data_IF_825035591602
#
_entry.id   IF_825035591602
#
_cell.length_a   1.000
_cell.length_b   1.000
_cell.length_c   1.000
_cell.angle_alpha   90.00
_cell.angle_beta   90.00
_cell.angle_gamma   90.00
#
_symmetry.space_group_name_H-M   'P 1'
#
loop_
_entity.id
_entity.type
_entity.pdbx_description
1 polymer ?
#
# COMPACT_ATOMS: atom_id res chain seq x y z
N UNK A 1 20.79 -16.03 4.33
CA UNK A 1 20.09 -14.65 4.35
C UNK A 1 21.66 -13.30 4.26
N UNK A 2 22.55 -14.22 5.16
CA UNK A 2 23.43 -13.35 4.68
C UNK A 2 24.29 -13.01 3.33
N UNK A 3 24.16 -13.60 2.92
CA UNK A 3 24.54 -14.03 1.58
C UNK A 3 24.35 -13.50 0.52
N UNK A 4 22.69 -13.38 0.63
CA UNK A 4 22.09 -12.04 -0.01
C UNK A 4 22.40 -10.89 0.46
N UNK A 5 22.56 -10.23 1.46
CA UNK A 5 22.60 -9.25 1.84
C UNK A 5 24.01 -8.87 1.66
N UNK A 6 25.01 -9.77 1.22
CA UNK A 6 26.37 -9.50 0.65
C UNK A 6 26.26 -9.12 -0.82
N UNK A 7 25.81 -9.87 -1.52
CA UNK A 7 24.98 -9.32 -2.89
C UNK A 7 24.95 -8.07 -3.20
N UNK A 8 23.53 -7.63 -2.39
CA UNK A 8 22.83 -6.58 -2.58
C UNK A 8 23.94 -5.18 -1.97
N UNK A 9 24.88 -5.50 -1.41
CA UNK A 9 25.52 -4.53 -0.58
C UNK A 9 26.54 -4.47 -1.66
N UNK A 10 27.37 -5.70 -2.06
CA UNK A 10 28.28 -5.34 -3.58
C UNK A 10 27.20 -4.80 -4.78
N UNK A 11 26.07 -5.04 -4.93
CA UNK A 11 25.39 -4.62 -6.02
C UNK A 11 25.30 -2.93 -5.87
N UNK A 12 25.12 -2.67 -4.84
CA UNK A 12 25.01 -1.04 -4.28
C UNK A 12 25.94 -0.30 -4.44
N UNK A 13 27.74 -0.87 -4.75
CA UNK A 13 28.63 -0.34 -4.74
C UNK A 13 29.04 -0.25 -6.56
N UNK A 14 28.40 -0.89 -6.84
CA UNK A 14 28.67 -1.09 -8.42
C UNK A 14 28.08 -0.26 -9.18
N UNK A 15 26.18 0.30 -8.76
CA UNK A 15 25.40 0.35 -9.62
C UNK A 15 25.80 1.91 -9.31
N UNK A 16 24.99 2.68 -9.58
CA UNK A 16 25.05 4.51 -9.87
C UNK A 16 23.83 5.11 -9.18
N UNK A 17 23.98 5.54 -8.22
CA UNK A 17 22.94 5.43 -6.70
C UNK A 17 21.85 6.07 -7.41
N UNK A 18 21.78 7.18 -8.36
CA UNK A 18 20.57 7.86 -9.55
C UNK A 18 19.60 6.48 -10.07
N UNK A 19 20.60 5.52 -10.63
CA UNK A 19 20.00 4.33 -11.20
C UNK A 19 18.96 4.17 -10.78
N UNK A 20 17.61 3.53 -11.80
CA UNK A 20 16.39 3.10 -11.30
C UNK A 20 17.03 1.46 -10.78
N UNK A 21 17.88 0.75 -11.28
CA UNK A 21 18.76 -0.41 -10.49
C UNK A 21 19.14 0.25 -9.10
N UNK A 22 19.78 1.02 -9.15
CA UNK A 22 20.47 1.61 -7.76
C UNK A 22 19.31 2.04 -6.53
N UNK A 23 18.60 2.72 -7.50
CA UNK A 23 17.61 3.06 -6.04
C UNK A 23 16.91 2.03 -5.72
N UNK A 24 16.52 0.93 -6.76
CA UNK A 24 15.95 -1.03 -6.06
C UNK A 24 16.65 -1.63 -5.26
N UNK A 25 18.04 -1.28 -5.22
CA UNK A 25 19.25 -2.20 -4.41
C UNK A 25 19.29 -1.49 -3.15
N UNK A 26 18.67 -0.33 -3.52
CA UNK A 26 19.06 0.66 -1.92
C UNK A 26 17.50 0.56 -1.26
N UNK A 27 16.75 0.37 -1.60
CA UNK A 27 15.11 -0.12 -0.97
C UNK A 27 15.53 -1.16 -0.26
N UNK A 28 15.55 -2.04 -1.10
CA UNK A 28 15.86 -3.61 -0.69
C UNK A 28 16.50 -3.56 0.40
N UNK A 29 17.80 -3.05 0.52
CA UNK A 29 18.97 -2.58 1.56
C UNK A 29 18.18 -2.43 2.92
N UNK A 30 17.49 -1.46 2.51
CA UNK A 30 16.80 -0.53 4.11
C UNK A 30 15.78 -1.16 4.34
N UNK A 31 14.79 -2.01 3.60
CA UNK A 31 13.85 -3.25 3.89
C UNK A 31 14.25 -4.45 4.20
N UNK A 32 15.67 -5.38 4.16
CA UNK A 32 15.99 -6.12 4.67
C UNK A 32 15.35 -6.29 5.69
N UNK A 33 15.71 -6.22 7.12
CA UNK A 33 15.25 -6.10 7.97
C UNK A 33 14.01 -6.50 8.42
N UNK A 34 12.67 -5.39 7.99
CA UNK A 34 11.43 -5.78 7.83
C UNK A 34 11.09 -7.26 7.06
N UNK A 35 12.08 -7.49 5.81
CA UNK A 35 12.10 -8.90 5.58
C UNK A 35 11.87 -9.83 6.16
N UNK A 36 13.98 -9.88 6.95
CA UNK A 36 13.98 -11.13 7.86
C UNK A 36 12.91 -11.22 8.68
N UNK A 37 12.44 -10.36 9.57
CA UNK A 37 11.04 -10.58 10.69
C UNK A 37 9.97 -11.73 10.14
N UNK A 38 9.59 -11.26 8.98
CA UNK A 38 8.38 -12.27 7.75
C UNK A 38 9.14 -13.44 7.97
N UNK A 39 10.17 -13.57 7.74
CA UNK A 39 10.69 -15.01 7.60
C UNK A 39 10.64 -15.76 9.01
N UNK A 40 11.14 -15.01 9.90
CA UNK A 40 11.49 -15.50 11.76
C UNK A 40 9.31 -15.60 11.91
N UNK A 41 8.39 -14.56 11.60
CA UNK A 41 7.19 -15.18 12.20
C UNK A 41 6.27 -15.17 11.18
N UNK A 42 5.95 -16.48 10.43
CA UNK A 42 5.26 -17.14 9.50
C UNK A 42 3.82 -15.96 9.62
N UNK A 43 3.25 -15.58 10.15
CA UNK A 43 2.02 -14.93 10.44
C UNK A 43 1.73 -13.93 9.66
N UNK A 44 2.91 -13.04 9.73
CA UNK A 44 3.09 -11.90 8.94
C UNK A 44 2.81 -11.78 7.52
N UNK A 45 2.10 -11.60 7.30
CA UNK A 45 1.87 -11.35 5.69
C UNK A 45 3.29 -10.29 4.83
N UNK A 46 3.41 -11.03 4.08
CA UNK A 46 4.79 -10.39 3.03
C UNK A 46 4.45 -9.43 2.15
N UNK A 47 2.95 -9.39 1.29
CA UNK A 47 2.66 -8.46 0.68
C UNK A 47 1.85 -7.23 1.53
N UNK A 48 1.70 -6.23 1.15
CA UNK A 48 1.18 -4.97 1.61
C UNK A 48 -0.13 -4.91 1.28
N UNK A 49 -1.22 -5.98 0.81
CA UNK A 49 -2.37 -6.20 0.50
C UNK A 49 -3.46 -6.24 1.58
N UNK A 50 -2.89 -6.27 2.66
CA UNK A 50 -3.97 -6.35 3.90
C UNK A 50 -3.93 -4.99 4.35
N UNK A 51 -2.58 -4.06 4.62
CA UNK A 51 -2.64 -2.82 4.88
C UNK A 51 -3.16 -1.90 3.86
N UNK A 52 -3.18 -2.05 2.42
CA UNK A 52 -3.73 -1.68 1.24
C UNK A 52 -5.73 -1.80 1.79
N UNK A 53 -6.07 -2.74 2.25
CA UNK A 53 -7.38 -2.83 2.15
C UNK A 53 -8.15 -2.32 3.84
N UNK A 54 -6.90 -2.02 4.48
CA UNK A 54 -7.73 -1.96 5.52
C UNK A 54 -7.49 -0.30 5.20
N UNK A 55 -6.36 0.55 4.62
CA UNK A 55 -6.54 1.70 4.34
C UNK A 55 -7.70 2.33 3.49
N UNK A 56 -8.10 1.63 2.30
CA UNK A 56 -9.06 1.86 1.72
C UNK A 56 -10.39 2.64 2.41
N UNK A 57 -10.54 1.30 3.18
CA UNK A 57 -12.03 2.18 3.68
C UNK A 57 -12.10 3.41 4.54
N UNK A 58 -10.19 3.83 4.99
CA UNK A 58 -10.54 5.15 5.05
C UNK A 58 -10.37 6.17 4.63
N UNK A 59 -9.73 5.92 2.93
CA UNK A 59 -9.74 6.67 1.42
C UNK A 59 -11.22 6.82 1.26
N UNK A 60 -11.82 5.90 1.09
CA UNK A 60 -13.24 6.19 0.76
C UNK A 60 -13.86 6.82 1.22
N UNK A 61 -14.08 6.80 2.95
CA UNK A 61 -14.84 7.86 3.92
C UNK A 61 -14.46 9.08 3.66
N UNK A 62 -13.10 9.45 3.52
CA UNK A 62 -12.71 10.89 3.40
C UNK A 62 -13.38 11.36 2.10
N UNK A 63 -13.28 11.07 0.86
CA UNK A 63 -13.50 11.31 -0.29
C UNK A 63 -15.12 11.42 -0.20
N UNK A 64 -15.95 10.87 0.53
CA UNK A 64 -17.32 10.71 0.62
C UNK A 64 -17.68 11.72 1.79
N UNK A 65 -17.11 12.11 2.49
CA UNK A 65 -17.11 13.42 3.76
C UNK A 65 -17.09 14.80 2.82
N UNK A 66 -15.95 14.67 1.67
CA UNK A 66 -15.56 16.03 0.77
C UNK A 66 -17.38 16.64 -0.09
N UNK A 67 -18.29 15.23 0.14
CA UNK A 67 -19.29 15.17 -1.14
C UNK A 67 -20.47 15.06 -0.30
N UNK A 68 -20.64 15.02 1.21
CA UNK A 68 -21.78 15.26 1.88
C UNK A 68 -22.43 16.43 2.05
N UNK A 69 -22.59 17.58 1.11
CA UNK A 69 -23.36 18.35 1.15
C UNK A 69 -24.34 18.32 -0.02
N UNK A 70 -25.37 17.29 0.42
CA UNK A 70 -26.77 17.55 -0.31
C UNK A 70 -27.50 18.72 0.33
N UNK A 71 -27.91 19.35 -0.29
CA UNK A 71 -28.57 20.70 0.27
C UNK A 71 -30.10 19.93 0.33
N UNK A 72 -30.10 20.00 1.05
CA UNK A 72 -32.24 19.15 1.41
C UNK A 72 -33.03 20.40 0.91
N UNK A 73 -32.82 20.70 -0.24
CA UNK A 73 -34.24 21.58 -0.83
C UNK A 73 -35.28 20.42 -1.72
N UNK A 74 -34.69 19.30 -1.98
CA UNK A 74 -35.98 18.40 -3.01
C UNK A 74 -35.33 16.85 -3.18
N UNK A 75 -35.64 16.25 -2.04
CA UNK A 75 -35.49 14.50 -2.14
C UNK A 75 -36.11 14.19 -1.02
N UNK A 76 -37.69 13.73 -1.35
CA UNK A 76 -38.16 12.61 -0.58
C UNK A 76 -38.40 11.86 -2.02
N UNK A 77 -37.99 11.02 -3.00
CA UNK A 77 -38.21 10.49 -3.74
C UNK A 77 -37.75 9.11 -3.26
N UNK A 78 -38.47 8.19 -2.57
CA UNK A 78 -38.59 6.82 -2.32
C UNK A 78 -37.86 5.75 -3.41
N UNK A 79 -37.62 6.18 -4.70
CA UNK A 79 -37.37 5.05 -5.31
C UNK A 79 -35.68 5.19 -5.85
N UNK A 80 -34.76 6.24 -4.86
CA UNK A 80 -33.21 5.55 -5.50
C UNK A 80 -33.09 4.52 -4.74
N UNK A 81 -32.55 3.37 -4.86
CA UNK A 81 -32.25 2.06 -4.73
C UNK A 81 -30.80 2.45 -4.77
N UNK A 82 -30.48 1.72 -3.45
CA UNK A 82 -28.62 1.30 -3.27
C UNK A 82 -28.25 0.67 -4.83
N UNK A 83 -27.55 1.19 -5.41
CA UNK A 83 -27.03 0.75 -7.12
C UNK A 83 -25.57 1.31 -7.28
N UNK A 84 -24.58 0.89 -6.61
CA UNK A 84 -23.45 2.24 -6.44
C UNK A 84 -22.45 1.55 -5.35
N UNK A 85 -22.90 1.07 -4.67
CA UNK A 85 -21.82 0.06 -3.81
C UNK A 85 -21.65 -1.19 -4.48
N UNK A 86 -20.44 -1.60 -4.79
CA UNK A 86 -20.14 -2.91 -5.32
C UNK A 86 -19.87 -2.79 -6.50
N UNK A 87 -18.87 -1.64 -6.94
CA UNK A 87 -17.90 -1.78 -7.93
C UNK A 87 -16.40 -1.48 -7.02
N UNK A 88 -15.93 -2.53 -6.54
CA UNK A 88 -14.45 -3.18 -6.56
C UNK A 88 -14.11 -4.19 -6.74
#
# INVERSE_FOLDING_TARGET
>A
MDEFKSELEQASYKLLPKSKLGEAAKHNLTQFVSFEQVLLDGRLELTNNRVGSEIKSFIIGRKNWLFMNTTFKYAFNPTFPLCGMWKL
#
